data_IF_559766440014
#
_entry.id   IF_559766440014
#
_cell.length_a   1.000
_cell.length_b   1.000
_cell.length_c   1.000
_cell.angle_alpha   90.00
_cell.angle_beta   90.00
_cell.angle_gamma   90.00
#
_symmetry.space_group_name_H-M   'P 1'
#
loop_
_entity.id
_entity.type
_entity.pdbx_description
1 polymer ?
#
# COMPACT_ATOMS: atom_id res chain seq x y z
N UNK A 1 -4.77 39.88 -56.17
CA UNK A 1 -4.85 38.85 -55.37
C UNK A 1 -4.11 37.45 -55.32
N UNK A 2 -3.35 37.09 -55.05
CA UNK A 2 -2.95 36.16 -54.64
C UNK A 2 -2.72 35.41 -53.47
N UNK A 3 -3.85 34.85 -52.82
CA UNK A 3 -3.86 34.40 -50.98
C UNK A 3 -2.78 33.25 -51.36
N UNK A 4 -2.74 33.50 -49.84
CA UNK A 4 -1.50 32.55 -49.15
C UNK A 4 -2.07 30.84 -48.87
N UNK A 5 -2.28 30.37 -50.06
CA UNK A 5 -2.67 29.08 -49.67
C UNK A 5 -1.48 28.02 -49.13
N UNK A 6 -0.21 28.41 -49.68
CA UNK A 6 1.06 27.78 -49.45
C UNK A 6 1.80 27.80 -48.02
N UNK A 7 1.33 29.58 -47.25
CA UNK A 7 1.72 29.73 -45.69
C UNK A 7 0.24 28.91 -44.58
N UNK A 8 -0.29 28.91 -44.72
CA UNK A 8 -2.06 27.97 -44.46
C UNK A 8 -1.51 26.57 -44.27
N UNK A 9 -0.76 25.69 -45.68
CA UNK A 9 -0.87 24.84 -45.35
C UNK A 9 0.70 24.47 -44.86
N UNK A 10 1.80 25.19 -44.78
CA UNK A 10 2.88 25.16 -43.67
C UNK A 10 3.16 25.25 -42.30
N UNK A 11 1.81 26.15 -41.81
CA UNK A 11 1.75 26.01 -40.49
C UNK A 11 0.65 25.35 -40.11
N UNK A 12 0.12 24.60 -40.58
CA UNK A 12 -0.74 23.48 -40.55
C UNK A 12 0.33 21.97 -40.28
N UNK A 13 1.25 22.07 -40.97
CA UNK A 13 2.05 20.92 -40.94
C UNK A 13 2.93 21.26 -39.86
N UNK A 14 3.44 22.47 -39.81
CA UNK A 14 4.24 22.51 -38.23
C UNK A 14 3.36 22.16 -36.69
N UNK A 15 1.95 23.03 -36.93
CA UNK A 15 1.56 22.66 -35.75
C UNK A 15 1.08 21.46 -35.42
N UNK A 16 0.83 19.89 -36.33
CA UNK A 16 0.73 18.89 -36.37
C UNK A 16 1.74 18.02 -35.59
N UNK A 17 2.89 18.66 -36.58
CA UNK A 17 4.56 17.66 -36.22
C UNK A 17 4.78 18.14 -34.51
N UNK A 18 4.52 19.62 -33.84
CA UNK A 18 4.53 20.13 -32.62
C UNK A 18 3.49 19.46 -32.12
N UNK A 19 2.29 19.03 -32.01
CA UNK A 19 1.33 18.68 -31.32
C UNK A 19 1.79 16.76 -31.46
N UNK A 20 2.05 16.37 -32.39
CA UNK A 20 3.19 14.94 -32.28
C UNK A 20 4.23 14.78 -31.14
N UNK A 21 5.36 15.69 -31.26
CA UNK A 21 6.04 15.95 -30.43
C UNK A 21 5.85 16.19 -29.21
N UNK A 22 4.77 16.71 -28.71
CA UNK A 22 4.50 17.09 -27.51
C UNK A 22 3.68 16.18 -26.79
N UNK A 23 2.91 15.54 -27.59
CA UNK A 23 2.25 14.14 -27.62
C UNK A 23 2.96 13.05 -26.80
N UNK A 24 4.19 12.48 -27.94
CA UNK A 24 4.91 11.81 -27.24
C UNK A 24 5.47 11.93 -26.24
N UNK A 25 6.22 13.25 -25.57
CA UNK A 25 6.91 13.65 -24.76
C UNK A 25 5.97 13.39 -23.86
N UNK A 26 4.76 13.70 -23.81
CA UNK A 26 4.12 13.30 -22.81
C UNK A 26 3.91 11.98 -22.55
N UNK A 27 3.57 11.49 -23.65
CA UNK A 27 3.68 9.77 -23.86
C UNK A 27 4.48 9.22 -22.77
N UNK A 28 5.79 9.59 -23.29
CA UNK A 28 7.16 8.56 -22.71
C UNK A 28 7.30 9.00 -21.80
N UNK A 29 7.09 10.43 -21.17
CA UNK A 29 7.07 10.96 -19.64
C UNK A 29 5.95 10.10 -18.77
N UNK A 30 4.87 9.57 -18.92
CA UNK A 30 4.25 9.21 -18.47
C UNK A 30 4.12 8.05 -18.43
N UNK A 31 4.82 6.75 -19.45
CA UNK A 31 5.15 5.46 -19.68
C UNK A 31 6.58 4.87 -18.61
N UNK A 32 7.41 6.02 -18.52
CA UNK A 32 8.57 6.26 -17.82
C UNK A 32 8.54 6.72 -16.29
N UNK A 33 7.14 6.79 -15.94
CA UNK A 33 7.07 6.72 -14.60
C UNK A 33 7.37 5.62 -13.73
N UNK A 34 8.55 6.27 -12.67
CA UNK A 34 9.42 5.63 -12.33
C UNK A 34 8.88 5.18 -10.95
N UNK A 35 9.33 3.61 -10.49
CA UNK A 35 8.09 3.13 -9.26
C UNK A 35 9.49 3.41 -7.88
N UNK A 36 9.07 4.52 -7.40
CA UNK A 36 10.39 4.86 -6.14
C UNK A 36 10.08 3.45 -4.98
N UNK A 37 11.23 3.05 -4.06
CA UNK A 37 10.75 2.38 -2.92
C UNK A 37 9.59 2.80 -1.83
N UNK A 38 9.76 3.74 -1.94
CA UNK A 38 8.21 4.43 -1.21
C UNK A 38 6.79 4.17 -1.84
N UNK A 39 7.08 3.79 -3.37
CA UNK A 39 5.63 3.21 -3.56
C UNK A 39 5.21 1.87 -3.54
N UNK A 40 6.27 1.60 -3.47
CA UNK A 40 6.26 0.21 -2.65
C UNK A 40 6.31 -0.36 -1.32
N UNK A 41 6.57 0.33 -0.75
CA UNK A 41 6.34 0.62 0.55
C UNK A 41 5.07 0.28 0.74
N UNK A 42 4.11 1.24 0.62
CA UNK A 42 2.97 2.12 0.19
C UNK A 42 1.80 0.68 -0.31
N UNK A 43 2.76 0.70 -1.27
CA UNK A 43 1.84 -0.85 -1.80
C UNK A 43 1.74 -2.19 -1.10
N UNK A 44 2.72 -2.25 -0.28
CA UNK A 44 2.48 -3.49 0.30
C UNK A 44 2.14 -3.07 1.84
N UNK A 45 2.19 -2.01 2.36
CA UNK A 45 1.36 -2.05 3.30
C UNK A 45 0.09 -1.82 3.01
N UNK A 46 -0.77 -1.34 2.12
CA UNK A 46 -1.99 -1.33 1.60
C UNK A 46 -2.15 -2.28 1.32
N UNK A 47 -1.82 -3.66 0.59
CA UNK A 47 -2.22 -5.33 0.79
C UNK A 47 -1.89 -6.13 1.82
N UNK A 48 -1.39 -5.41 3.10
CA UNK A 48 -1.20 -5.91 4.07
C UNK A 48 -2.79 -5.77 4.99
N UNK A 49 -3.44 -4.59 4.86
CA UNK A 49 -4.82 -3.90 5.06
C UNK A 49 -6.35 -5.27 5.20
N UNK A 50 -6.88 -4.89 5.51
CA UNK A 50 -8.30 -5.09 5.52
C UNK A 50 -7.98 -6.61 6.29
N UNK A 51 -9.55 -7.02 5.92
CA UNK A 51 -9.64 -8.41 6.59
C UNK A 51 -9.53 -9.52 5.62
N UNK A 52 -8.75 -10.48 5.67
CA UNK A 52 -8.65 -11.91 5.14
C UNK A 52 -8.23 -13.01 5.83
N UNK A 53 -9.21 -13.96 5.20
CA UNK A 53 -9.18 -15.53 5.56
C UNK A 53 -8.19 -16.73 5.02
N UNK A 54 -8.27 -17.62 5.80
CA UNK A 54 -6.92 -18.84 4.96
C UNK A 54 -8.02 -20.15 4.92
N UNK A 55 -9.27 -19.60 4.59
CA UNK A 55 -10.72 -20.40 4.30
C UNK A 55 -10.76 -21.69 3.44
N UNK A 56 -9.93 -21.25 2.15
CA UNK A 56 -9.83 -22.10 1.02
C UNK A 56 -8.82 -22.87 1.17
N UNK A 57 -8.01 -22.41 1.51
CA UNK A 57 -6.61 -23.41 2.06
C UNK A 57 -7.21 -24.50 3.18
N UNK A 58 -7.56 -23.87 4.10
CA UNK A 58 -8.39 -24.57 5.48
C UNK A 58 -9.05 -25.98 4.62
N UNK A 59 -10.11 -25.72 3.79
CA UNK A 59 -11.35 -26.30 3.53
C UNK A 59 -11.17 -27.25 2.17
N UNK A 60 -9.35 -26.97 1.71
CA UNK A 60 -8.44 -28.22 0.96
C UNK A 60 -7.73 -28.89 1.64
N UNK A 61 -7.37 -28.76 2.66
CA UNK A 61 -6.63 -29.52 3.67
C UNK A 61 -6.85 -29.23 4.96
N UNK A 62 -7.82 -30.07 5.48
CA UNK A 62 -8.26 -29.43 6.61
C UNK A 62 -7.60 -30.58 7.74
N UNK A 63 -6.48 -30.90 7.67
CA UNK A 63 -6.14 -31.53 8.76
C UNK A 63 -4.47 -31.56 9.13
N UNK A 64 -4.60 -30.30 7.60
CA UNK A 64 -3.01 -29.32 8.67
C UNK A 64 -3.17 -27.96 8.68
N UNK A 65 -4.47 -27.72 7.97
CA UNK A 65 -4.63 -26.18 8.16
C UNK A 65 -5.95 -25.52 8.74
N UNK A 66 -5.83 -24.77 9.57
CA UNK A 66 -7.20 -24.35 10.22
C UNK A 66 -7.49 -22.78 9.62
N UNK A 67 -9.07 -22.58 9.59
CA UNK A 67 -9.07 -21.60 9.21
C UNK A 67 -8.98 -19.93 10.11
N UNK A 68 -8.29 -18.92 9.67
CA UNK A 68 -7.82 -18.25 10.74
C UNK A 68 -8.04 -16.98 9.64
N UNK A 69 -8.67 -16.37 10.64
CA UNK A 69 -8.70 -14.63 9.91
C UNK A 69 -7.73 -14.17 10.50
N UNK A 70 -7.18 -12.84 9.49
CA UNK A 70 -6.18 -11.87 10.17
C UNK A 70 -7.13 -10.24 9.81
N UNK A 71 -6.67 -9.72 10.64
CA UNK A 71 -7.32 -8.13 10.33
C UNK A 71 -6.07 -7.80 11.00
N UNK A 72 -6.23 -6.53 9.75
CA UNK A 72 -5.19 -5.60 9.89
C UNK A 72 -5.25 -4.04 9.34
N UNK A 73 -5.08 -3.10 9.68
CA UNK A 73 -5.02 -1.67 9.63
C UNK A 73 -4.21 -0.94 9.96
N UNK A 74 -4.20 1.03 9.66
CA UNK A 74 -3.39 1.60 9.79
C UNK A 74 -3.60 2.05 10.98
N UNK A 75 -2.56 1.89 12.11
CA UNK A 75 -2.42 2.41 13.64
C UNK A 75 -1.33 3.71 13.66
N UNK A 76 -0.13 4.07 12.51
CA UNK A 76 0.42 5.45 12.90
C UNK A 76 1.16 5.51 11.79
N UNK A 77 1.49 6.17 11.33
CA UNK A 77 2.52 7.14 10.45
C UNK A 77 3.86 8.05 11.14
N UNK A 78 4.82 7.19 11.05
CA UNK A 78 6.45 8.00 11.53
C UNK A 78 6.37 9.22 10.62
N UNK A 79 7.27 10.16 11.72
CA UNK A 79 7.60 10.86 10.85
C UNK A 79 8.82 11.17 10.10
N UNK A 80 9.30 9.79 8.79
CA UNK A 80 9.82 9.52 8.49
C UNK A 80 9.19 9.20 7.17
N UNK A 81 7.72 9.04 7.30
CA UNK A 81 7.01 8.32 6.59
C UNK A 81 6.57 6.79 6.50
N UNK A 82 7.23 6.38 7.44
CA UNK A 82 7.18 4.94 7.83
C UNK A 82 5.98 4.80 8.06
N UNK A 83 5.06 3.38 7.63
CA UNK A 83 3.62 3.09 8.13
C UNK A 83 3.61 2.01 8.85
N UNK A 84 2.92 2.18 10.17
CA UNK A 84 2.86 1.42 11.08
C UNK A 84 1.38 0.55 11.21
N UNK A 85 0.98 -0.18 11.20
CA UNK A 85 -0.20 -1.12 10.97
C UNK A 85 -0.10 -2.03 12.14
N UNK A 86 -1.60 -1.97 12.99
CA UNK A 86 -1.87 -2.87 13.39
C UNK A 86 -2.14 -3.97 13.05
N UNK A 87 -2.00 -5.36 13.26
CA UNK A 87 -2.22 -7.25 12.90
C UNK A 87 -2.21 -7.42 13.86
N UNK A 88 -3.47 -8.74 13.63
CA UNK A 88 -4.20 -9.74 14.86
C UNK A 88 -4.46 -10.67 13.75
N UNK A 89 -4.24 -12.08 14.82
CA UNK A 89 -5.19 -13.22 13.85
C UNK A 89 -5.56 -13.98 14.63
N UNK A 90 -6.62 -14.42 14.61
CA UNK A 90 -7.93 -14.93 15.37
C UNK A 90 -8.16 -16.63 14.81
N UNK A 91 -8.77 -17.73 14.96
CA UNK A 91 -9.26 -18.42 14.49
C UNK A 91 -10.77 -18.23 14.39
N UNK A 92 -11.28 -18.48 12.89
CA UNK A 92 -12.57 -17.46 12.31
C UNK A 92 -13.60 -18.25 13.58
N UNK A 93 -13.94 -18.75 14.46
CA UNK A 93 -14.88 -19.10 15.47
C UNK A 93 -14.73 -18.04 16.51
N UNK A 94 -13.77 -17.78 16.66
CA UNK A 94 -13.22 -16.54 17.77
C UNK A 94 -12.52 -15.36 17.41
N UNK A 95 -13.01 -14.93 16.14
CA UNK A 95 -12.79 -13.62 16.14
C UNK A 95 -12.69 -12.37 17.15
N UNK A 96 -12.77 -12.84 17.85
CA UNK A 96 -12.86 -11.79 19.35
C UNK A 96 -11.99 -12.10 20.08
N UNK A 97 -11.03 -13.15 20.29
CA UNK A 97 -10.09 -14.04 20.51
C UNK A 97 -8.80 -14.07 20.13
N UNK A 98 -7.90 -12.80 19.54
CA UNK A 98 -6.60 -12.98 18.45
C UNK A 98 -6.02 -13.81 19.48
N UNK A 99 -5.08 -14.85 18.80
CA UNK A 99 -4.11 -15.71 19.51
C UNK A 99 -2.85 -14.80 19.22
N UNK A 100 -2.41 -13.94 18.13
CA UNK A 100 -1.34 -12.98 18.12
C UNK A 100 -1.88 -11.92 17.86
N UNK A 101 -1.03 -10.71 18.23
CA UNK A 101 -1.18 -9.36 17.80
C UNK A 101 -0.03 -8.70 17.54
N UNK A 102 0.13 -8.02 16.46
CA UNK A 102 1.61 -7.40 16.29
C UNK A 102 1.16 -5.83 15.93
N UNK A 103 2.34 -4.87 15.84
CA UNK A 103 2.66 -3.73 14.95
C UNK A 103 3.38 -4.17 13.80
N UNK A 104 2.99 -3.85 12.63
CA UNK A 104 4.17 -3.90 11.48
C UNK A 104 4.67 -2.80 11.04
N UNK A 105 5.51 -2.59 10.97
CA UNK A 105 6.24 -1.17 10.57
C UNK A 105 6.70 -1.74 8.73
N UNK A 106 6.50 -1.16 7.65
CA UNK A 106 6.35 -0.84 6.39
C UNK A 106 7.03 0.25 5.95
N UNK A 107 8.52 -0.08 5.40
CA UNK A 107 8.91 0.91 4.87
C UNK A 107 10.04 0.92 3.96
N UNK A 108 10.46 1.65 3.02
CA UNK A 108 11.73 1.58 1.95
C UNK A 108 12.29 0.63 3.34
N UNK A 109 13.54 -0.05 1.71
CA UNK A 109 14.99 -0.32 2.38
C UNK A 109 15.81 0.63 2.30
N UNK A 110 16.70 0.96 3.37
CA UNK A 110 17.81 1.74 3.22
C UNK A 110 18.73 1.17 2.00
N UNK A 111 19.30 2.27 1.78
CA UNK A 111 20.15 2.46 0.59
C UNK A 111 21.11 1.57 0.47
N UNK A 112 21.86 1.17 1.51
CA UNK A 112 22.97 0.07 1.54
C UNK A 112 22.14 -1.14 1.18
N UNK A 113 21.17 -1.36 1.50
CA UNK A 113 20.95 -2.71 0.90
C UNK A 113 20.10 -2.80 -0.10
N UNK A 114 20.31 -4.42 -0.27
CA UNK A 114 19.56 -4.72 -2.32
C UNK A 114 18.47 -5.54 -1.67
N UNK A 115 17.42 -4.36 -1.40
CA UNK A 115 15.96 -4.56 -1.41
C UNK A 115 14.91 -3.20 -1.74
N UNK A 116 14.01 -3.61 -1.89
CA UNK A 116 12.99 -2.37 -1.63
C UNK A 116 11.51 -1.82 -0.51
N UNK A 117 11.47 -2.73 0.02
CA UNK A 117 10.70 -2.51 1.07
C UNK A 117 11.16 -3.70 2.56
N UNK A 118 11.17 -2.76 3.39
CA UNK A 118 11.46 -3.57 5.18
C UNK A 118 10.16 -3.66 5.59
N UNK A 119 9.77 -4.68 5.89
CA UNK A 119 8.58 -4.99 6.74
C UNK A 119 9.33 -5.27 8.20
N UNK A 120 9.06 -4.58 9.40
CA UNK A 120 9.44 -5.21 10.61
C UNK A 120 8.00 -5.23 11.27
N UNK A 121 8.31 -6.51 12.11
CA UNK A 121 7.47 -6.78 13.54
C UNK A 121 7.68 -6.79 14.76
N UNK A 122 7.36 -6.17 15.50
CA UNK A 122 7.02 -5.52 16.45
C UNK A 122 5.97 -6.21 17.66
N UNK A 123 6.34 -6.53 19.21
CA UNK A 123 5.38 -7.10 19.87
C UNK A 123 4.62 -5.75 20.78
N UNK A 124 3.66 -5.94 21.17
CA UNK A 124 2.68 -5.23 21.85
C UNK A 124 2.88 -5.85 22.90
N UNK A 125 3.05 -4.59 24.36
CA UNK A 125 2.91 -4.87 25.61
C UNK A 125 1.88 -5.13 26.29
N UNK A 126 0.67 -4.39 26.00
CA UNK A 126 -0.25 -4.33 26.67
C UNK A 126 -1.67 -4.97 25.86
N UNK A 127 -1.19 -6.07 25.49
CA UNK A 127 -2.71 -6.75 24.14
C UNK A 127 -3.66 -6.48 24.28
N UNK A 128 -4.39 -6.33 25.46
CA UNK A 128 -5.41 -6.22 25.53
C UNK A 128 -6.12 -5.29 25.09
N UNK A 129 -5.48 -3.77 25.28
CA UNK A 129 -5.93 -2.43 25.18
C UNK A 129 -6.24 -2.40 23.66
N UNK A 130 -5.55 -3.84 22.98
CA UNK A 130 -5.13 -3.29 21.39
C UNK A 130 -6.24 -4.23 21.25
N UNK A 131 -6.89 -5.51 21.59
CA UNK A 131 -8.00 -6.60 20.93
C UNK A 131 -8.99 -5.18 20.01
N UNK A 132 -8.95 -6.36 18.96
CA UNK A 132 -10.23 -5.67 17.84
C UNK A 132 -9.45 -4.01 17.60
N UNK A 133 -8.57 -3.87 17.56
CA UNK A 133 -8.22 -2.24 17.50
C UNK A 133 -8.73 -1.81 15.99
N UNK A 134 -8.59 -2.19 14.80
CA UNK A 134 -9.27 -1.99 13.46
C UNK A 134 -10.65 -2.09 13.21
N UNK A 135 -11.65 -2.27 14.69
CA UNK A 135 -12.76 -2.41 14.62
C UNK A 135 -13.29 -0.89 15.73
N UNK A 136 -12.44 -0.80 16.22
CA UNK A 136 -12.99 0.35 16.89
C UNK A 136 -12.43 1.65 16.60
N UNK A 137 -13.43 3.29 16.77
CA UNK A 137 -13.01 4.32 16.45
C UNK A 137 -11.74 5.08 16.95
N UNK A 138 -10.94 5.80 16.23
CA UNK A 138 -9.92 6.10 16.38
C UNK A 138 -9.58 6.62 17.87
N UNK A 139 -10.62 7.27 18.20
CA UNK A 139 -10.89 8.19 19.67
C UNK A 139 -10.67 6.82 20.69
N UNK A 140 -11.23 5.89 20.64
CA UNK A 140 -11.06 4.75 21.45
C UNK A 140 -10.48 3.76 21.00
N UNK A 141 -9.31 4.09 20.70
CA UNK A 141 -8.28 3.18 20.45
C UNK A 141 -6.61 3.81 21.30
N UNK A 142 -5.32 3.12 21.01
CA UNK A 142 -4.50 3.74 21.53
C UNK A 142 -3.81 4.50 20.61
N UNK A 143 -3.30 5.93 20.55
CA UNK A 143 -2.84 6.80 20.18
C UNK A 143 -1.85 6.64 19.50
N UNK A 144 -1.30 7.23 18.20
CA UNK A 144 0.00 7.13 17.28
C UNK A 144 0.99 7.16 18.41
N UNK A 145 1.37 8.17 19.51
CA UNK A 145 2.33 8.19 20.03
C UNK A 145 2.43 7.03 21.33
N UNK A 146 1.82 6.45 21.34
CA UNK A 146 1.23 5.00 22.18
C UNK A 146 2.03 3.97 21.49
N UNK A 147 1.71 3.71 20.25
CA UNK A 147 2.39 3.27 18.81
C UNK A 147 3.43 2.89 18.62
#
# INVERSE_FOLDING_TARGET
MGTDSNGWNRARGLAFKALLFIGGALLVKRLRKSTTRWDHARLVAHSLTGEKYSKDQASRDPDNYFNIRMRTCPAAELVDGSEVLYFEQAFWRSPQKPFRQRLLMAKPCPKELTCDVELSTYAIREMEEYKNFCDRPKDLRPQPEEV
#
